data_IF_035550975274
#
_entry.id   IF_035550975274
#
_cell.length_a   1.000
_cell.length_b   1.000
_cell.length_c   1.000
_cell.angle_alpha   90.00
_cell.angle_beta   90.00
_cell.angle_gamma   90.00
#
_symmetry.space_group_name_H-M   'P 1'
#
loop_
_entity.id
_entity.type
_entity.pdbx_description
1 polymer ?
#
# COMPACT_ATOMS: atom_id res chain seq x y z
N UNK A 1 25.55 -1.20 5.32
CA UNK A 1 25.91 -0.32 5.52
C UNK A 1 26.06 0.74 3.94
N UNK A 2 25.03 2.10 3.57
CA UNK A 2 25.75 2.64 2.67
C UNK A 2 26.56 3.14 2.57
N UNK A 3 27.61 3.69 1.06
CA UNK A 3 29.34 3.82 0.72
C UNK A 3 29.20 5.16 1.84
N UNK A 4 28.30 6.04 1.41
CA UNK A 4 27.87 7.17 2.48
C UNK A 4 28.05 7.40 3.75
N UNK A 5 27.15 6.47 4.61
CA UNK A 5 27.23 6.38 6.03
C UNK A 5 28.26 5.88 6.21
N UNK A 6 29.24 4.91 5.71
CA UNK A 6 30.64 4.74 6.19
C UNK A 6 31.51 5.18 6.15
N UNK A 7 31.84 6.03 5.32
CA UNK A 7 32.49 7.88 5.06
C UNK A 7 32.19 8.61 6.29
N UNK A 8 31.44 8.83 6.92
CA UNK A 8 30.77 9.77 7.70
C UNK A 8 30.83 8.73 9.06
N UNK A 9 30.60 7.74 9.44
CA UNK A 9 31.51 7.09 10.32
C UNK A 9 32.29 7.18 10.39
N UNK A 10 33.30 6.83 9.85
CA UNK A 10 35.13 6.71 9.89
C UNK A 10 35.64 8.44 10.48
N UNK A 11 34.66 9.74 9.59
CA UNK A 11 35.45 10.77 10.20
C UNK A 11 34.76 11.22 11.52
N UNK A 12 34.31 10.42 11.95
CA UNK A 12 33.30 10.73 13.46
C UNK A 12 34.35 9.70 14.53
N UNK A 13 34.77 8.75 14.11
CA UNK A 13 35.40 8.33 14.80
C UNK A 13 37.00 8.35 14.77
N UNK A 14 37.32 8.88 13.98
CA UNK A 14 38.75 9.70 13.60
C UNK A 14 38.84 10.80 14.50
N UNK A 15 37.57 12.10 14.15
CA UNK A 15 37.69 12.46 14.89
C UNK A 15 37.98 12.43 16.13
N UNK A 16 36.89 11.84 16.67
CA UNK A 16 36.96 11.57 18.30
C UNK A 16 37.94 11.05 18.97
N UNK A 17 39.05 10.17 18.06
CA UNK A 17 40.14 9.62 18.71
C UNK A 17 41.59 10.73 18.37
N UNK A 18 41.41 11.60 17.64
CA UNK A 18 41.88 13.05 17.30
C UNK A 18 41.79 13.70 18.69
N UNK A 19 40.62 13.61 19.10
CA UNK A 19 39.93 14.27 20.41
C UNK A 19 40.58 14.27 21.56
N UNK A 20 40.54 12.76 22.04
CA UNK A 20 41.18 12.16 22.81
C UNK A 20 42.88 12.39 23.07
N UNK A 21 43.30 11.70 21.82
CA UNK A 21 44.68 12.21 21.66
C UNK A 21 45.11 13.18 22.07
N UNK A 22 44.60 14.75 21.75
CA UNK A 22 45.07 15.78 21.61
C UNK A 22 44.50 15.97 23.21
N UNK A 23 43.67 15.48 23.89
CA UNK A 23 42.90 15.89 25.38
C UNK A 23 44.15 15.22 26.45
N UNK A 24 45.09 13.97 25.57
CA UNK A 24 46.26 13.76 26.82
C UNK A 24 47.49 14.03 26.31
N UNK A 25 47.89 14.58 25.00
CA UNK A 25 49.12 15.43 25.02
C UNK A 25 48.92 17.05 25.07
N UNK A 26 47.97 17.87 25.74
CA UNK A 26 48.07 18.79 26.02
C UNK A 26 48.75 19.03 27.53
N UNK A 27 49.76 19.57 27.69
CA UNK A 27 50.84 19.97 28.79
C UNK A 27 50.18 20.92 29.81
N UNK A 28 49.80 20.38 31.07
CA UNK A 28 49.62 21.27 32.44
C UNK A 28 49.80 22.75 32.60
N UNK A 29 50.95 22.90 32.04
CA UNK A 29 51.88 23.96 32.04
C UNK A 29 50.94 25.26 31.09
N UNK A 30 50.69 25.36 30.14
CA UNK A 30 49.91 26.33 29.54
C UNK A 30 49.45 27.58 29.65
N UNK A 31 49.22 27.52 30.99
CA UNK A 31 48.81 29.12 31.93
C UNK A 31 47.35 30.07 31.33
N UNK A 32 47.86 30.76 30.82
CA UNK A 32 46.11 31.67 30.29
C UNK A 32 45.52 30.91 28.74
N UNK A 33 46.22 30.05 27.97
CA UNK A 33 45.94 29.27 26.87
C UNK A 33 45.05 28.15 27.16
N UNK A 34 45.25 27.53 28.60
CA UNK A 34 44.86 26.22 28.27
C UNK A 34 42.64 26.47 28.07
N UNK A 35 42.36 27.12 29.02
CA UNK A 35 40.85 27.30 28.49
C UNK A 35 40.16 27.62 27.08
N UNK A 36 41.28 28.33 26.17
CA UNK A 36 40.76 27.96 25.08
C UNK A 36 41.23 26.53 24.28
N UNK A 37 42.05 25.95 24.71
CA UNK A 37 42.27 24.46 24.08
C UNK A 37 41.23 23.48 24.63
N UNK A 38 40.80 23.70 25.96
CA UNK A 38 39.62 22.79 25.99
C UNK A 38 38.20 23.02 25.77
N UNK A 39 37.80 24.55 25.97
CA UNK A 39 36.37 24.70 24.50
C UNK A 39 36.45 24.13 23.38
N UNK A 40 37.26 24.33 22.54
CA UNK A 40 37.56 23.97 21.36
C UNK A 40 37.93 22.09 21.47
N UNK A 41 38.14 21.55 22.49
CA UNK A 41 37.83 19.97 22.38
C UNK A 41 36.79 19.42 22.87
N UNK A 42 36.08 20.23 23.91
CA UNK A 42 34.97 19.42 23.92
C UNK A 42 33.67 19.70 22.54
N UNK A 43 33.68 21.36 21.60
CA UNK A 43 33.03 21.49 20.48
C UNK A 43 33.51 20.51 19.02
N UNK A 44 34.98 19.91 19.10
CA UNK A 44 35.48 19.22 18.36
C UNK A 44 34.69 17.47 18.95
N UNK A 45 34.64 17.33 20.25
CA UNK A 45 34.19 16.23 20.61
C UNK A 45 32.62 16.24 20.33
N UNK A 46 31.74 17.13 20.30
CA UNK A 46 30.52 17.04 20.04
C UNK A 46 29.94 16.85 18.74
N UNK A 47 30.91 17.51 17.96
CA UNK A 47 30.94 17.56 16.48
C UNK A 47 31.30 16.15 16.49
N UNK A 48 32.32 15.22 16.73
CA UNK A 48 32.22 13.86 16.53
C UNK A 48 31.03 12.78 16.64
N UNK A 49 30.84 12.90 17.82
CA UNK A 49 29.78 12.45 18.15
C UNK A 49 28.25 12.58 16.88
N UNK A 50 28.20 13.78 17.18
CA UNK A 50 27.19 13.97 16.00
C UNK A 50 27.68 13.38 14.66
N UNK A 51 28.15 13.59 14.21
CA UNK A 51 28.64 12.87 12.57
C UNK A 51 28.08 11.06 12.72
N UNK A 52 28.76 10.51 14.02
CA UNK A 52 28.77 9.36 14.26
C UNK A 52 27.02 8.95 14.44
N UNK A 53 26.38 9.72 14.86
CA UNK A 53 24.72 9.73 15.25
C UNK A 53 23.99 9.75 13.77
N UNK A 54 24.51 11.01 13.23
CA UNK A 54 23.87 11.17 11.48
C UNK A 54 24.60 9.49 10.83
N UNK A 55 25.44 8.78 11.36
CA UNK A 55 25.77 8.21 10.29
C UNK A 55 24.92 6.79 10.82
N UNK A 56 24.77 6.75 11.77
CA UNK A 56 23.42 5.54 12.83
C UNK A 56 22.48 5.61 12.08
N UNK A 57 21.70 7.09 11.89
CA UNK A 57 20.53 7.63 11.45
C UNK A 57 20.59 6.79 9.98
N UNK A 58 21.61 7.30 8.99
CA UNK A 58 21.22 6.91 7.42
C UNK A 58 21.43 5.01 7.66
N UNK A 59 22.08 4.65 8.44
CA UNK A 59 22.31 3.25 8.54
C UNK A 59 20.68 2.12 8.69
N UNK A 60 19.98 3.39 9.26
CA UNK A 60 18.25 2.79 9.70
C UNK A 60 17.60 3.41 8.48
N UNK A 61 18.08 4.41 8.01
CA UNK A 61 16.22 5.02 6.79
C UNK A 61 17.18 4.08 5.51
N UNK A 62 17.57 2.88 5.24
CA UNK A 62 17.37 1.70 4.19
C UNK A 62 16.33 0.98 4.73
N UNK A 63 15.39 1.28 4.29
CA UNK A 63 14.20 0.52 4.27
C UNK A 63 14.84 -0.90 3.10
N UNK A 64 14.60 -2.02 3.97
CA UNK A 64 15.21 -3.29 3.25
C UNK A 64 13.96 -3.27 2.12
N UNK A 65 14.30 -3.02 0.95
CA UNK A 65 13.00 -3.25 -0.19
C UNK A 65 12.76 -5.44 -0.30
N UNK A 66 11.42 -5.01 -0.18
CA UNK A 66 11.52 -6.45 0.43
C UNK A 66 11.23 -7.11 -1.38
N UNK A 67 11.96 -7.93 -1.75
CA UNK A 67 12.01 -8.87 -2.23
C UNK A 67 10.84 -9.11 -3.36
N UNK A 68 10.53 -8.58 -4.27
CA UNK A 68 9.12 -8.86 -5.20
C UNK A 68 9.20 -10.34 -5.73
N UNK A 69 8.17 -11.14 -5.35
CA UNK A 69 7.97 -12.24 -6.32
C UNK A 69 7.55 -11.95 -7.58
N UNK A 70 8.22 -12.70 -8.49
CA UNK A 70 7.49 -12.67 -9.94
C UNK A 70 6.27 -13.24 -10.13
N UNK A 71 5.02 -12.65 -10.16
CA UNK A 71 3.98 -13.04 -10.58
C UNK A 71 3.66 -13.35 -11.72
N UNK A 72 3.05 -14.93 -12.13
CA UNK A 72 2.89 -15.05 -13.79
C UNK A 72 1.24 -14.52 -13.71
N UNK A 73 1.29 -13.91 -15.25
CA UNK A 73 -0.23 -13.29 -15.34
C UNK A 73 -0.08 -11.88 -16.38
N UNK A 74 -1.25 -11.84 -17.21
CA UNK A 74 -1.15 -10.88 -17.93
C UNK A 74 -1.48 -9.75 -17.31
N UNK A 75 -1.05 -7.81 -17.50
CA UNK A 75 -1.11 -7.16 -16.56
C UNK A 75 -2.64 -6.28 -17.55
N UNK A 76 -3.79 -6.26 -16.41
CA UNK A 76 -5.24 -6.03 -17.36
C UNK A 76 -5.58 -5.11 -16.10
N UNK A 77 -6.83 -4.83 -16.90
CA UNK A 77 -8.13 -4.30 -15.71
C UNK A 77 -9.37 -4.81 -16.50
N UNK A 78 -10.08 -5.42 -15.81
CA UNK A 78 -11.18 -5.88 -16.06
C UNK A 78 -12.09 -5.43 -15.41
N UNK A 79 -13.88 -4.88 -16.14
CA UNK A 79 -14.93 -4.63 -15.64
C UNK A 79 -15.85 -5.32 -15.88
N UNK A 80 -16.94 -5.52 -14.69
CA UNK A 80 -18.26 -5.97 -15.37
C UNK A 80 -19.31 -4.78 -16.52
N UNK A 81 -19.68 -5.74 -17.44
CA UNK A 81 -20.15 -5.16 -18.41
C UNK A 81 -22.10 -4.92 -17.95
N UNK A 82 -22.03 -3.55 -18.04
CA UNK A 82 -23.51 -3.27 -17.33
C UNK A 82 -23.28 -2.24 -15.96
N UNK A 83 -22.41 -1.88 -15.69
CA UNK A 83 -21.73 -0.96 -14.95
C UNK A 83 -22.02 0.68 -15.66
N UNK A 84 -22.66 1.60 -14.18
CA UNK A 84 -23.29 3.18 -14.48
C UNK A 84 -21.64 3.67 -14.66
N UNK A 85 -21.83 4.96 -15.89
CA UNK A 85 -20.02 5.43 -16.13
C UNK A 85 -19.77 5.92 -14.88
N UNK A 86 -20.75 6.34 -13.85
CA UNK A 86 -19.79 7.35 -12.58
C UNK A 86 -19.36 5.77 -11.66
N UNK A 87 -19.95 4.75 -11.47
CA UNK A 87 -19.36 3.45 -10.73
C UNK A 87 -18.37 3.22 -11.51
N UNK A 88 -18.05 2.91 -13.16
CA UNK A 88 -16.96 2.98 -13.79
C UNK A 88 -15.83 3.34 -13.25
N UNK A 89 -16.05 4.82 -13.20
CA UNK A 89 -14.99 5.50 -13.30
C UNK A 89 -14.34 5.84 -11.38
N UNK A 90 -15.30 5.21 -10.91
CA UNK A 90 -14.95 5.29 -9.32
C UNK A 90 -13.99 3.95 -9.11
N UNK A 91 -14.35 2.89 -9.82
CA UNK A 91 -13.53 1.56 -9.70
C UNK A 91 -12.53 1.63 -10.39
N UNK A 92 -12.65 2.18 -11.76
CA UNK A 92 -11.13 2.62 -12.19
C UNK A 92 -10.35 3.50 -11.44
N UNK A 93 -10.54 4.60 -10.67
CA UNK A 93 -9.91 5.59 -9.63
C UNK A 93 -9.40 4.40 -8.65
N UNK A 94 -10.24 3.99 -7.74
CA UNK A 94 -10.10 3.45 -6.95
C UNK A 94 -8.70 2.32 -6.83
N UNK A 95 -9.28 1.33 -7.60
CA UNK A 95 -7.84 0.47 -8.49
C UNK A 95 -6.87 1.07 -8.78
N UNK A 96 -6.96 2.16 -9.52
CA UNK A 96 -5.48 2.53 -10.11
C UNK A 96 -4.70 3.10 -8.59
N UNK A 97 -5.48 3.63 -7.48
CA UNK A 97 -5.10 4.64 -6.51
C UNK A 97 -4.14 3.14 -5.89
N UNK A 98 -4.98 2.26 -5.12
CA UNK A 98 -4.99 0.82 -4.62
C UNK A 98 -2.86 0.38 -5.13
N UNK A 99 -3.09 0.45 -6.45
CA UNK A 99 -2.08 -0.17 -6.97
C UNK A 99 -0.54 0.91 -7.21
N UNK A 100 -1.06 2.45 -6.91
CA UNK A 100 -0.19 3.01 -7.04
C UNK A 100 0.48 3.48 -5.35
N UNK A 101 -0.76 3.52 -4.74
CA UNK A 101 -0.12 4.01 -3.28
C UNK A 101 0.22 2.83 -2.14
N UNK A 102 -0.32 1.82 -2.66
CA UNK A 102 0.33 0.58 -1.92
C UNK A 102 1.49 -0.46 -3.08
N UNK A 103 1.82 -1.56 -2.31
CA UNK A 103 2.79 -2.81 -2.78
C UNK A 103 1.76 -3.54 -3.43
N UNK A 104 0.55 -3.19 -3.86
CA UNK A 104 -0.29 -4.22 -4.36
C UNK A 104 -0.12 -4.81 -5.62
N UNK A 105 0.12 -5.76 -5.64
CA UNK A 105 0.10 -6.92 -7.29
C UNK A 105 -1.47 -6.64 -8.12
N UNK A 106 -2.76 -7.18 -7.21
CA UNK A 106 -3.72 -7.50 -8.13
C UNK A 106 -4.68 -6.74 -6.95
N UNK A 107 -6.01 -6.54 -7.93
CA UNK A 107 -7.11 -5.84 -6.88
C UNK A 107 -8.22 -6.82 -7.68
N UNK A 108 -9.09 -7.10 -6.39
CA UNK A 108 -10.47 -7.58 -6.58
C UNK A 108 -11.52 -7.03 -5.93
N UNK A 109 -12.62 -6.53 -6.77
CA UNK A 109 -13.64 -6.18 -6.08
C UNK A 109 -14.90 -7.06 -6.74
N UNK A 110 -15.92 -7.41 -5.43
CA UNK A 110 -16.86 -8.41 -5.49
C UNK A 110 -17.87 -7.69 -4.93
N UNK A 111 -19.23 -7.99 -5.42
CA UNK A 111 -20.10 -7.24 -4.57
C UNK A 111 -21.56 -8.08 -4.91
N UNK A 112 -22.49 -8.51 -3.91
CA UNK A 112 -23.83 -9.43 -4.34
C UNK A 112 -23.23 -10.89 -5.22
N UNK A 113 -22.25 -11.11 -4.80
CA UNK A 113 -21.63 -12.57 -5.17
C UNK A 113 -20.76 -12.34 -6.83
N UNK A 114 -20.91 -11.15 -7.28
CA UNK A 114 -20.79 -10.92 -8.75
C UNK A 114 -19.09 -10.05 -8.47
N UNK A 115 -17.98 -10.35 -9.62
CA UNK A 115 -17.36 -9.84 -9.80
C UNK A 115 -17.59 -8.43 -10.43
N UNK A 116 -16.87 -6.95 -9.80
CA UNK A 116 -17.72 -5.71 -10.47
C UNK A 116 -16.08 -5.53 -11.34
N UNK A 117 -15.16 -6.06 -10.78
CA UNK A 117 -13.50 -5.20 -11.30
C UNK A 117 -12.24 -6.35 -10.93
N UNK A 118 -11.69 -6.22 -11.56
CA UNK A 118 -10.09 -6.72 -11.57
C UNK A 118 -9.00 -6.35 -12.49
N UNK A 119 -8.14 -5.82 -11.42
CA UNK A 119 -6.98 -4.91 -11.89
C UNK A 119 -5.69 -5.18 -11.71
N UNK A 120 -4.42 -5.39 -12.19
CA UNK A 120 -3.37 -5.73 -11.89
C UNK A 120 -3.13 -6.97 -12.58
N UNK A 121 -2.33 -7.72 -12.03
CA UNK A 121 -1.73 -9.20 -12.72
C UNK A 121 -3.02 -10.12 -12.38
N UNK A 122 -3.56 -10.47 -13.71
CA UNK A 122 -4.68 -11.31 -13.75
C UNK A 122 -4.49 -12.89 -14.08
N UNK A 123 -5.41 -13.49 -13.71
CA UNK A 123 -5.72 -14.81 -13.83
C UNK A 123 -7.30 -15.24 -14.12
N UNK A 124 -7.16 -16.54 -15.08
CA UNK A 124 -8.16 -17.04 -15.35
C UNK A 124 -9.44 -17.81 -14.49
N UNK A 125 -8.88 -18.10 -13.46
CA UNK A 125 -9.55 -18.72 -12.44
C UNK A 125 -10.53 -17.87 -12.09
N UNK A 126 -11.85 -17.83 -11.77
CA UNK A 126 -12.98 -16.99 -10.99
C UNK A 126 -12.92 -16.93 -9.61
N UNK A 127 -13.67 -16.37 -9.19
CA UNK A 127 -13.93 -15.84 -7.48
C UNK A 127 -14.64 -16.51 -6.89
N UNK A 128 -14.51 -17.36 -5.79
CA UNK A 128 -14.96 -18.00 -5.15
C UNK A 128 -14.70 -18.08 -3.66
N UNK A 129 -15.67 -17.62 -2.66
CA UNK A 129 -15.58 -16.84 -1.40
C UNK A 129 -15.16 -18.38 -0.16
N UNK A 130 -13.80 -18.06 -0.16
CA UNK A 130 -13.36 -18.89 1.03
C UNK A 130 -13.71 -18.54 2.41
N UNK A 131 -13.10 -19.68 3.26
CA UNK A 131 -13.73 -19.07 4.80
C UNK A 131 -13.08 -18.12 5.40
N UNK A 132 -11.82 -17.45 4.62
CA UNK A 132 -11.73 -16.44 5.72
C UNK A 132 -12.29 -15.23 5.24
N UNK A 133 -12.72 -15.35 3.44
CA UNK A 133 -13.26 -13.94 3.12
C UNK A 133 -14.86 -14.25 3.76
N UNK A 134 -15.06 -15.21 3.93
CA UNK A 134 -16.91 -14.94 4.78
C UNK A 134 -16.23 -14.35 6.21
N UNK A 135 -15.34 -15.08 6.80
CA UNK A 135 -14.87 -14.69 8.57
C UNK A 135 -14.87 -13.49 8.37
N UNK A 136 -14.08 -12.88 7.42
CA UNK A 136 -13.96 -10.92 7.16
C UNK A 136 -15.64 -10.37 7.43
N UNK A 137 -16.11 -11.23 6.60
CA UNK A 137 -17.44 -10.40 6.45
C UNK A 137 -18.32 -10.13 7.63
N UNK A 138 -18.61 -11.71 8.51
CA UNK A 138 -18.95 -11.81 9.51
C UNK A 138 -18.39 -11.19 10.87
N UNK A 139 -17.32 -10.89 10.77
CA UNK A 139 -16.35 -9.67 11.82
C UNK A 139 -16.48 -8.51 10.99
N UNK A 140 -16.90 -8.34 10.12
CA UNK A 140 -16.68 -7.30 9.84
C UNK A 140 -14.96 -5.97 9.94
N UNK A 141 -14.24 -6.91 9.76
CA UNK A 141 -13.09 -6.88 10.34
C UNK A 141 -11.86 -7.13 8.53
N UNK A 142 -10.76 -6.56 8.43
CA UNK A 142 -9.80 -6.71 7.95
C UNK A 142 -8.79 -7.29 7.91
N UNK A 143 -8.72 -8.51 7.39
CA UNK A 143 -7.83 -9.54 7.17
C UNK A 143 -6.48 -9.51 6.45
N UNK A 144 -5.76 -9.47 7.39
CA UNK A 144 -4.35 -9.35 6.46
C UNK A 144 -3.54 -10.71 6.52
N UNK A 145 -3.35 -11.24 5.28
CA UNK A 145 -2.57 -12.57 5.61
C UNK A 145 -1.04 -12.24 4.59
N UNK A 146 -0.50 -12.20 6.09
CA UNK A 146 0.94 -11.58 5.40
C UNK A 146 1.69 -12.82 4.79
N UNK A 147 1.97 -13.98 4.97
CA UNK A 147 2.95 -14.51 3.98
C UNK A 147 1.86 -16.03 3.78
N UNK A 148 0.94 -16.10 2.41
CA UNK A 148 0.37 -17.06 2.24
C UNK A 148 0.89 -18.80 1.59
N UNK A 149 2.10 -18.55 1.93
CA UNK A 149 2.87 -19.99 1.93
C UNK A 149 2.77 -20.52 3.05
N UNK A 150 2.65 -20.02 4.09
CA UNK A 150 2.70 -20.59 5.41
C UNK A 150 1.04 -20.72 5.80
N UNK A 151 0.51 -20.14 5.01
CA UNK A 151 -1.52 -20.52 5.62
C UNK A 151 -1.78 -21.98 4.51
N UNK A 152 -2.52 -23.27 5.54
CA UNK A 152 -2.53 -24.20 4.80
C UNK A 152 -3.74 -23.67 3.66
N UNK A 153 -5.13 -22.88 3.66
CA UNK A 153 -5.88 -22.68 3.04
C UNK A 153 -5.72 -21.12 1.85
N UNK A 154 -4.17 -21.57 1.90
CA UNK A 154 -3.99 -20.88 0.06
C UNK A 154 -4.81 -21.29 -1.02
N UNK A 155 -5.25 -22.23 -1.05
CA UNK A 155 -5.76 -22.50 -2.39
C UNK A 155 -7.55 -21.64 -2.49
N UNK A 156 -7.54 -21.27 -1.56
CA UNK A 156 -8.82 -20.30 -1.46
C UNK A 156 -8.35 -18.71 -2.22
N UNK A 157 -7.92 -18.52 -2.58
CA UNK A 157 -7.04 -17.50 -3.05
C UNK A 157 -6.91 -17.77 -4.45
N UNK A 158 -7.07 -19.06 -5.17
CA UNK A 158 -6.75 -18.96 -6.53
C UNK A 158 -7.00 -18.21 -7.66
N UNK A 159 -8.21 -17.36 -6.94
CA UNK A 159 -8.69 -16.25 -8.07
C UNK A 159 -7.60 -14.93 -8.37
N UNK A 160 -6.16 -15.13 -7.56
CA UNK A 160 -5.31 -14.37 -7.87
C UNK A 160 -3.65 -15.42 -8.26
N UNK A 161 -2.88 -14.42 -8.92
CA UNK A 161 -1.81 -15.31 -10.07
C UNK A 161 -1.12 -16.37 -8.83
N UNK A 162 -0.85 -16.96 -9.56
CA UNK A 162 -0.10 -18.42 -8.49
C UNK A 162 1.16 -17.76 -8.04
N UNK A 163 1.66 -18.45 -6.59
CA UNK A 163 2.69 -17.79 -5.65
C UNK A 163 2.24 -16.44 -5.12
N UNK A 164 1.28 -15.74 -4.99
CA UNK A 164 0.86 -14.52 -4.52
C UNK A 164 1.46 -14.88 -2.83
N UNK A 165 2.35 -13.57 -2.29
CA UNK A 165 2.85 -13.90 -1.32
C UNK A 165 1.94 -13.64 -0.04
N UNK A 166 1.25 -12.32 -0.16
CA UNK A 166 0.08 -11.53 1.06
C UNK A 166 -1.11 -11.30 0.29
N UNK A 167 -2.00 -11.22 1.12
CA UNK A 167 -3.37 -10.84 0.86
C UNK A 167 -4.02 -10.16 1.84
N UNK A 168 -4.56 -8.82 1.81
CA UNK A 168 -5.58 -8.31 2.12
C UNK A 168 -6.95 -8.37 1.83
N UNK A 169 -7.95 -9.05 2.70
CA UNK A 169 -8.93 -9.01 2.58
C UNK A 169 -9.81 -8.11 3.31
N UNK A 170 -10.65 -6.94 2.66
CA UNK A 170 -11.55 -5.83 3.56
C UNK A 170 -13.01 -6.13 3.04
N UNK A 171 -13.84 -6.34 4.20
CA UNK A 171 -15.42 -6.56 3.98
C UNK A 171 -15.63 -5.21 3.34
N UNK A 172 -16.86 -4.84 2.33
CA UNK A 172 -18.06 -4.14 2.20
C UNK A 172 -18.93 -4.13 2.62
N UNK A 173 -19.31 -4.07 3.39
CA UNK A 173 -20.20 -4.00 4.55
C UNK A 173 -20.60 -5.92 4.28
N UNK A 174 -21.98 -5.65 4.52
CA UNK A 174 -22.77 -7.58 4.18
C UNK A 174 -22.39 -8.44 2.68
N UNK A 175 -22.04 -7.21 1.55
CA UNK A 175 -22.84 -7.59 0.36
C UNK A 175 -21.63 -7.66 -0.17
N UNK A 176 -20.40 -7.28 0.11
CA UNK A 176 -18.91 -7.38 -1.09
C UNK A 176 -17.63 -6.95 -0.13
N UNK A 177 -16.72 -7.89 -1.00
CA UNK A 177 -14.94 -7.72 -0.73
C UNK A 177 -14.28 -7.07 -1.35
N UNK A 178 -13.75 -6.44 -0.83
CA UNK A 178 -12.41 -5.65 -1.67
C UNK A 178 -11.36 -6.79 -1.19
N UNK A 179 -10.42 -7.25 -2.39
CA UNK A 179 -9.44 -8.19 -1.68
C UNK A 179 -8.30 -7.88 -3.06
N UNK A 180 -7.36 -7.53 -2.18
CA UNK A 180 -5.64 -6.98 -2.62
C UNK A 180 -4.80 -8.06 -2.33
N UNK A 181 -3.99 -8.04 -3.40
CA UNK A 181 -2.82 -9.06 -3.30
C UNK A 181 -1.31 -8.22 -3.79
N UNK A 182 -0.58 -8.29 -2.79
CA UNK A 182 0.69 -7.75 -2.86
C UNK A 182 2.10 -8.00 -3.45
N UNK A 183 2.58 -7.79 -3.65
CA UNK A 183 4.29 -8.26 -4.56
C UNK A 183 4.93 -9.53 -3.65
N UNK A 184 5.27 -9.06 -2.49
CA UNK A 184 6.49 -9.89 -1.53
C UNK A 184 5.71 -9.82 -0.35
N UNK A 185 6.15 -10.82 0.73
CA UNK A 185 5.73 -11.40 2.28
C UNK A 185 5.68 -10.15 3.01
N UNK A 186 4.59 -9.75 3.66
CA UNK A 186 4.36 -8.87 4.90
C UNK A 186 4.56 -7.35 4.25
N UNK A 187 4.07 -7.26 3.05
CA UNK A 187 4.47 -5.79 2.05
C UNK A 187 3.75 -4.88 2.80
N UNK A 188 2.34 -5.06 2.96
CA UNK A 188 1.33 -4.37 3.56
C UNK A 188 1.82 -3.33 5.12
N UNK A 189 1.61 -2.41 5.14
CA UNK A 189 1.97 -1.74 6.63
C UNK A 189 0.63 -1.45 7.00
N UNK A 190 0.38 -0.51 7.97
CA UNK A 190 -0.75 -0.35 8.97
C UNK A 190 -1.25 0.77 8.07
N UNK A 191 -0.34 1.47 7.58
CA UNK A 191 -0.97 2.99 7.01
C UNK A 191 -1.45 2.06 5.72
N UNK A 192 -0.85 1.51 4.54
CA UNK A 192 -1.93 0.73 3.86
C UNK A 192 -2.92 -0.29 3.98
N UNK A 193 -3.25 -0.83 5.12
CA UNK A 193 -4.24 -1.33 5.57
C UNK A 193 -5.61 -0.15 5.80
N UNK A 194 -5.21 1.01 6.18
CA UNK A 194 -5.85 1.99 6.79
C UNK A 194 -6.25 2.90 5.59
N UNK A 195 -5.38 2.50 4.77
CA UNK A 195 -5.38 3.36 3.12
C UNK A 195 -6.83 2.14 2.13
N UNK A 196 -6.75 1.05 2.56
CA UNK A 196 -7.77 0.41 1.61
C UNK A 196 -8.60 0.22 2.37
N UNK A 197 -8.81 0.42 3.45
CA UNK A 197 -10.15 0.34 4.20
C UNK A 197 -11.08 2.00 3.60
N UNK A 198 -9.64 2.81 3.83
CA UNK A 198 -10.78 4.01 3.52
C UNK A 198 -11.31 3.97 1.96
N UNK A 199 -10.38 3.69 0.89
CA UNK A 199 -11.06 3.40 -0.34
C UNK A 199 -12.21 2.59 -0.72
N UNK A 200 -12.03 1.39 0.44
CA UNK A 200 -13.46 0.46 0.60
C UNK A 200 -14.49 1.26 1.15
N UNK A 201 -14.48 2.00 2.11
CA UNK A 201 -15.51 2.72 2.94
C UNK A 201 -16.46 3.48 1.81
N UNK A 202 -15.50 4.41 0.62
CA UNK A 202 -15.55 5.13 -0.21
C UNK A 202 -16.51 4.48 -1.53
N UNK A 203 -15.75 3.39 -1.89
CA UNK A 203 -16.49 2.17 -2.91
C UNK A 203 -18.02 1.72 -2.48
N UNK A 204 -17.71 1.13 -1.35
CA UNK A 204 -19.18 1.17 -0.68
C UNK A 204 -20.23 2.07 -0.59
N UNK A 205 -19.90 3.38 -0.40
CA UNK A 205 -20.64 4.66 -0.58
C UNK A 205 -21.41 4.44 -1.91
N UNK A 206 -20.63 4.51 -2.81
CA UNK A 206 -20.78 4.63 -4.04
C UNK A 206 -21.57 3.32 -5.06
N UNK A 207 -21.54 2.29 -3.96
CA UNK A 207 -22.56 0.90 -4.31
C UNK A 207 -23.67 0.77 -4.07
N UNK A 208 -23.92 1.14 -2.47
CA UNK A 208 -25.14 1.49 -2.21
C UNK A 208 -26.13 2.77 -2.46
N UNK A 209 -25.12 3.45 -2.83
CA UNK A 209 -26.22 4.90 -3.51
C UNK A 209 -27.16 3.83 -5.12
N UNK A 210 -26.16 3.20 -5.68
CA UNK A 210 -26.60 3.11 -6.86
C UNK A 210 -27.71 2.27 -6.74
N UNK A 211 -28.18 0.95 -5.70
CA UNK A 211 -29.47 0.27 -5.02
C UNK A 211 -30.58 1.12 -4.35
N UNK A 212 -29.87 2.51 -4.13
CA UNK A 212 -30.73 3.57 -3.70
C UNK A 212 -31.83 4.38 -4.39
N UNK A 213 -31.13 4.22 -5.71
CA UNK A 213 -31.50 5.00 -6.96
C UNK A 213 -32.66 4.14 -7.82
N UNK A 214 -34.32 4.11 -7.13
CA UNK A 214 -34.89 3.16 -8.45
C UNK A 214 -35.26 4.29 -9.53
N UNK A 215 -35.22 5.33 -9.16
CA UNK A 215 -36.15 6.41 -10.26
C UNK A 215 -35.46 5.98 -11.62
N UNK A 216 -33.49 6.75 -11.75
CA UNK A 216 -32.78 6.37 -12.82
C UNK A 216 -32.86 5.36 -13.41
N UNK A 217 -33.36 3.74 -12.68
CA UNK A 217 -33.46 2.85 -14.07
C UNK A 217 -34.60 2.72 -14.62
N UNK A 218 -36.03 3.75 -14.09
CA UNK A 218 -37.57 4.01 -14.27
C UNK A 218 -37.53 4.76 -15.81
N UNK A 219 -36.58 5.95 -15.31
CA UNK A 219 -36.76 6.94 -16.38
C UNK A 219 -35.85 7.06 -17.74
N UNK A 220 -35.16 5.86 -17.64
CA UNK A 220 -34.24 5.38 -19.02
C UNK A 220 -35.05 4.27 -19.46
N UNK A 221 -35.99 3.98 -19.35
CA UNK A 221 -37.22 2.47 -20.07
C UNK A 221 -37.98 4.08 -20.78
N UNK A 222 -38.55 4.87 -19.81
CA UNK A 222 -39.38 5.49 -20.56
C UNK A 222 -38.78 6.88 -21.16
N UNK A 223 -37.35 7.18 -21.44
CA UNK A 223 -36.67 7.51 -22.45
C UNK A 223 -37.09 6.78 -23.84
N UNK A 224 -36.32 5.63 -23.11
CA UNK A 224 -36.14 4.57 -24.44
C UNK A 224 -37.62 4.70 -25.37
N UNK A 225 -38.66 4.39 -24.30
CA UNK A 225 -40.02 4.64 -24.99
C UNK A 225 -40.38 5.65 -25.68
N UNK A 226 -40.00 6.67 -25.50
CA UNK A 226 -40.65 8.26 -25.85
C UNK A 226 -39.57 8.37 -27.15
N UNK A 227 -38.81 7.78 -26.95
CA UNK A 227 -37.76 8.34 -28.86
C UNK A 227 -38.09 7.31 -29.33
N UNK A 228 -38.27 6.11 -29.66
CA UNK A 228 -39.49 5.14 -30.48
C UNK A 228 -40.65 5.51 -31.23
N UNK A 229 -41.18 6.71 -30.51
CA UNK A 229 -42.93 6.67 -30.90
C UNK A 229 -42.75 7.41 -32.64
N UNK A 230 -43.04 6.99 -33.49
CA UNK A 230 -43.00 7.70 -34.63
C UNK A 230 -43.93 8.67 -35.30
N UNK A 231 -42.92 9.68 -35.56
CA UNK A 231 -43.44 11.59 -35.89
C UNK A 231 -44.34 10.98 -37.44
N UNK A 232 -45.90 11.04 -36.93
CA UNK A 232 -46.63 10.83 -38.02
C UNK A 232 -46.59 12.26 -38.30
N UNK A 233 -46.15 11.79 -39.91
CA UNK A 233 -46.19 12.78 -41.19
C UNK A 233 -47.85 13.14 -41.54
N UNK A 234 -47.37 14.27 -41.31
CA UNK A 234 -49.16 14.76 -41.84
C UNK A 234 -48.94 15.87 -42.82
N UNK A 235 -49.85 15.68 -43.55
CA UNK A 235 -49.29 16.24 -45.07
C UNK A 235 -50.44 17.02 -44.99
#
# INVERSE_FOLDING_TARGET
MPSQARVVLGCGVVGLLLVVINSLLIPVDLGSALPIFQRASVLAGVMAVGLMLVAVLWTRANPTTRERVSLEGPQGFELNEGLPEGIRLELAWASHQLLKATPAASVLLVWDQNELMRRGVLTSKPFEPGPIVQRAREQQQTVGLVNLTLYPGRSEFAYFPENTPAVVVEPLGARGWLLVAGWSVRCFSRSDEIWIKGVAEKLRTALEQLDCDPMAQLNQADQTRASSAPENQEL
#
